data_IF_093938336430
#
_entry.id   IF_093938336430
#
_cell.length_a   1.000
_cell.length_b   1.000
_cell.length_c   1.000
_cell.angle_alpha   90.00
_cell.angle_beta   90.00
_cell.angle_gamma   90.00
#
_symmetry.space_group_name_H-M   'P 1'
#
loop_
_entity.id
_entity.type
_entity.pdbx_description
1 polymer ?
#
# COMPACT_ATOMS: atom_id res chain seq x y z
N UNK A 1 -17.73 -38.80 -10.32
CA UNK A 1 -18.94 -38.16 -11.35
C UNK A 1 -18.17 -37.80 -12.63
N UNK A 2 -18.58 -38.14 -13.81
CA UNK A 2 -17.48 -37.79 -15.03
C UNK A 2 -17.81 -36.01 -15.60
N UNK A 3 -17.11 -35.00 -15.08
CA UNK A 3 -17.64 -33.77 -15.83
C UNK A 3 -17.19 -33.59 -16.97
N UNK A 4 -16.40 -34.53 -17.56
CA UNK A 4 -16.41 -34.67 -19.19
C UNK A 4 -17.37 -34.76 -19.76
N UNK A 5 -17.90 -36.28 -19.55
CA UNK A 5 -19.50 -35.93 -19.83
C UNK A 5 -20.42 -35.31 -19.89
N UNK A 6 -20.61 -35.08 -18.54
CA UNK A 6 -21.44 -33.69 -18.86
C UNK A 6 -21.59 -32.51 -19.47
N UNK A 7 -19.88 -32.51 -19.40
CA UNK A 7 -19.38 -30.68 -20.52
C UNK A 7 -19.88 -30.96 -21.89
N UNK A 8 -19.76 -32.65 -22.48
CA UNK A 8 -20.00 -32.87 -24.12
C UNK A 8 -21.63 -33.06 -23.92
N UNK A 9 -22.21 -33.89 -23.28
CA UNK A 9 -23.66 -33.83 -23.17
C UNK A 9 -24.21 -32.38 -22.92
N UNK A 10 -23.94 -31.77 -22.58
CA UNK A 10 -24.44 -30.53 -22.58
C UNK A 10 -23.42 -29.59 -23.26
N UNK A 11 -23.29 -29.58 -24.56
CA UNK A 11 -22.13 -28.74 -25.76
C UNK A 11 -22.79 -27.02 -25.68
N UNK A 12 -23.86 -27.32 -25.91
CA UNK A 12 -24.54 -25.74 -26.44
C UNK A 12 -24.36 -24.89 -25.19
N UNK A 13 -24.83 -25.48 -23.52
CA UNK A 13 -24.62 -24.46 -22.45
C UNK A 13 -22.80 -24.24 -22.21
N UNK A 14 -21.96 -25.59 -22.27
CA UNK A 14 -20.88 -25.30 -22.09
C UNK A 14 -19.75 -23.91 -23.60
N UNK A 15 -20.38 -24.21 -24.40
CA UNK A 15 -20.13 -23.43 -25.24
C UNK A 15 -20.35 -21.75 -25.07
N UNK A 16 -21.77 -22.02 -25.04
CA UNK A 16 -22.30 -20.74 -24.55
C UNK A 16 -21.36 -19.92 -22.89
N UNK A 17 -21.23 -20.64 -22.12
CA UNK A 17 -20.50 -20.15 -20.85
C UNK A 17 -19.09 -20.07 -21.69
N UNK A 18 -18.21 -20.72 -22.52
CA UNK A 18 -16.96 -20.17 -22.66
C UNK A 18 -17.29 -19.12 -23.47
N UNK A 19 -17.84 -18.73 -24.25
CA UNK A 19 -18.31 -16.98 -25.06
C UNK A 19 -18.46 -16.64 -23.67
N UNK A 20 -19.70 -16.38 -23.00
CA UNK A 20 -19.64 -15.54 -21.82
C UNK A 20 -18.97 -14.98 -21.12
N UNK A 21 -17.80 -16.03 -21.12
CA UNK A 21 -16.55 -15.92 -20.07
C UNK A 21 -15.77 -14.82 -20.68
N UNK A 22 -14.78 -15.04 -22.10
CA UNK A 22 -14.60 -14.53 -22.83
C UNK A 22 -14.63 -12.95 -22.97
N UNK A 23 -16.38 -12.76 -23.54
CA UNK A 23 -16.51 -11.61 -23.44
C UNK A 23 -16.55 -10.99 -22.15
N UNK A 24 -16.92 -11.72 -20.92
CA UNK A 24 -16.76 -10.79 -19.61
C UNK A 24 -15.23 -10.48 -19.01
N UNK A 25 -14.32 -11.35 -19.39
CA UNK A 25 -13.35 -11.09 -19.67
C UNK A 25 -12.28 -10.41 -20.58
N UNK A 26 -12.93 -10.21 -21.77
CA UNK A 26 -12.63 -8.79 -22.48
C UNK A 26 -12.83 -7.59 -21.37
N UNK A 27 -13.98 -7.35 -21.53
CA UNK A 27 -14.73 -6.13 -20.67
C UNK A 27 -14.01 -6.07 -19.39
N UNK A 28 -13.48 -6.68 -18.54
CA UNK A 28 -12.64 -6.72 -17.59
C UNK A 28 -11.26 -6.14 -17.91
N UNK A 29 -10.91 -6.58 -19.02
CA UNK A 29 -9.15 -6.36 -19.42
C UNK A 29 -9.56 -4.84 -20.00
N UNK A 30 -10.41 -4.18 -20.76
CA UNK A 30 -10.26 -2.82 -20.66
C UNK A 30 -11.06 -1.88 -19.74
N UNK A 31 -11.73 -2.35 -18.46
CA UNK A 31 -12.19 -1.56 -17.88
C UNK A 31 -11.10 -1.51 -16.35
N UNK A 32 -9.97 -2.35 -16.55
CA UNK A 32 -8.95 -2.18 -15.37
C UNK A 32 -8.36 -1.63 -15.48
N UNK A 33 -8.21 -0.51 -14.97
CA UNK A 33 -7.55 0.64 -14.56
C UNK A 33 -5.97 0.22 -15.05
N UNK A 34 -4.98 0.68 -15.81
CA UNK A 34 -3.50 0.10 -15.91
C UNK A 34 -3.08 1.54 -15.11
N UNK A 35 -2.62 1.20 -14.00
CA UNK A 35 -1.33 2.25 -12.78
C UNK A 35 -0.55 2.08 -13.34
N UNK A 36 0.20 3.21 -14.43
CA UNK A 36 1.50 3.51 -14.83
C UNK A 36 2.40 3.23 -13.58
N UNK A 37 2.52 3.88 -12.47
CA UNK A 37 2.80 3.74 -11.42
C UNK A 37 2.00 3.03 -10.38
N UNK A 38 2.42 1.98 -9.79
CA UNK A 38 1.47 1.40 -8.60
C UNK A 38 2.08 2.46 -7.69
N UNK A 39 1.11 2.81 -6.88
CA UNK A 39 1.39 3.75 -5.23
C UNK A 39 1.87 2.92 -4.51
N UNK A 40 3.13 2.35 -4.29
CA UNK A 40 3.66 1.70 -2.92
C UNK A 40 3.54 2.67 -1.92
N UNK A 41 2.88 2.43 -0.85
CA UNK A 41 2.43 3.60 0.08
C UNK A 41 3.87 3.17 1.26
N UNK A 42 4.63 3.42 1.13
CA UNK A 42 5.88 3.38 1.83
C UNK A 42 4.97 4.02 3.25
N UNK A 43 4.56 3.57 4.87
CA UNK A 43 4.43 4.26 5.51
C UNK A 43 5.45 5.13 6.27
N UNK A 44 5.10 6.56 6.01
CA UNK A 44 6.16 7.71 6.75
C UNK A 44 4.87 8.31 7.41
N UNK A 45 5.86 8.50 8.58
CA UNK A 45 5.03 9.46 9.98
C UNK A 45 5.91 10.75 10.03
N UNK A 46 5.38 12.07 10.14
CA UNK A 46 6.11 13.42 10.14
C UNK A 46 5.66 13.99 11.55
N UNK A 47 6.24 13.93 12.02
CA UNK A 47 6.59 14.66 13.34
C UNK A 47 7.26 16.28 13.13
N UNK A 48 6.30 17.26 14.09
CA UNK A 48 6.51 18.75 13.88
C UNK A 48 6.84 19.12 15.08
N UNK A 49 7.87 19.98 15.77
CA UNK A 49 8.01 20.08 17.17
C UNK A 49 8.30 21.70 17.12
N UNK A 50 7.20 22.88 17.77
CA UNK A 50 7.97 24.04 17.36
C UNK A 50 8.35 24.85 18.96
N UNK A 51 9.47 25.06 19.13
CA UNK A 51 9.15 26.00 19.87
C UNK A 51 10.10 27.27 19.53
N UNK A 52 9.69 28.45 20.59
CA UNK A 52 10.12 29.11 19.93
C UNK A 52 11.09 30.09 20.58
N UNK A 53 11.94 30.62 20.10
CA UNK A 53 13.33 31.21 20.81
C UNK A 53 14.82 30.34 21.52
N UNK A 54 14.25 29.17 21.29
CA UNK A 54 15.41 28.09 22.11
C UNK A 54 16.68 27.95 21.10
N UNK A 55 17.81 27.50 21.21
CA UNK A 55 18.97 27.30 20.22
C UNK A 55 19.03 26.00 19.70
N UNK A 56 19.34 25.82 18.64
CA UNK A 56 19.54 24.89 17.75
C UNK A 56 20.10 23.22 18.56
N UNK A 57 21.25 23.93 19.52
CA UNK A 57 21.69 22.68 20.21
C UNK A 57 21.06 22.87 21.46
N UNK A 58 20.12 23.57 22.33
CA UNK A 58 19.62 22.86 22.92
C UNK A 58 17.71 22.20 22.62
N UNK A 59 17.44 22.65 21.33
CA UNK A 59 16.20 21.78 20.82
C UNK A 59 16.83 20.55 20.12
N UNK A 60 17.56 20.35 20.35
CA UNK A 60 18.23 18.91 19.71
C UNK A 60 18.24 18.16 21.22
N UNK A 61 19.08 18.38 22.10
CA UNK A 61 18.44 17.97 23.24
C UNK A 61 17.64 17.87 24.36
N UNK A 62 17.05 19.02 24.24
CA UNK A 62 15.94 18.65 25.20
C UNK A 62 14.69 18.53 24.28
N UNK A 63 14.27 18.64 23.40
CA UNK A 63 13.27 18.01 22.32
C UNK A 63 13.16 16.73 21.37
N UNK A 64 14.71 16.45 20.86
CA UNK A 64 14.91 15.94 19.69
C UNK A 64 15.14 14.55 20.43
N UNK A 65 16.21 14.70 21.21
CA UNK A 65 16.94 13.14 21.80
C UNK A 65 15.71 12.69 22.69
N UNK A 66 15.00 13.39 23.79
CA UNK A 66 13.89 12.72 24.48
C UNK A 66 12.86 11.79 23.79
N UNK A 67 12.09 12.41 22.36
CA UNK A 67 11.28 12.33 21.76
C UNK A 67 11.78 11.06 20.66
N UNK A 68 13.05 10.65 19.93
CA UNK A 68 13.82 10.02 19.26
C UNK A 68 13.91 8.68 20.48
N UNK A 69 14.13 8.74 21.71
CA UNK A 69 14.10 7.73 22.43
C UNK A 69 12.92 6.77 22.54
N UNK A 70 11.59 7.77 22.78
CA UNK A 70 10.31 7.00 22.99
C UNK A 70 9.86 6.42 21.32
N UNK A 71 10.17 7.12 20.90
CA UNK A 71 9.87 6.96 19.41
C UNK A 71 10.42 5.51 18.59
N UNK A 72 11.92 5.69 19.33
CA UNK A 72 12.62 4.11 19.19
C UNK A 72 12.65 3.06 19.22
N UNK A 73 11.46 2.93 20.74
CA UNK A 73 10.66 1.69 21.03
C UNK A 73 9.44 1.13 20.23
N UNK A 74 9.31 2.28 19.02
CA UNK A 74 7.95 1.51 18.25
C UNK A 74 8.28 0.18 17.63
N UNK A 75 7.05 -0.51 17.64
CA UNK A 75 7.34 -1.67 16.94
C UNK A 75 6.84 -1.58 15.66
N UNK A 76 8.11 -2.04 14.03
CA UNK A 76 7.97 -1.64 12.89
C UNK A 76 8.89 -0.64 12.62
N UNK A 77 9.12 0.26 13.05
CA UNK A 77 9.96 1.35 12.61
C UNK A 77 11.82 0.70 11.82
N UNK A 78 11.67 0.78 10.89
CA UNK A 78 12.47 0.42 9.70
C UNK A 78 13.78 1.88 9.69
N UNK A 79 13.22 2.88 9.43
CA UNK A 79 14.41 4.20 9.60
C UNK A 79 13.25 5.51 10.26
N UNK A 80 14.15 6.05 11.09
CA UNK A 80 14.11 7.58 11.72
C UNK A 80 15.34 8.44 11.70
N UNK A 81 14.28 9.80 10.78
CA UNK A 81 15.52 10.87 10.35
C UNK A 81 14.73 12.06 11.65
N UNK A 82 15.31 12.78 11.97
CA UNK A 82 15.54 13.88 12.57
C UNK A 82 16.46 15.00 12.73
N UNK A 83 15.79 16.54 12.15
CA UNK A 83 16.73 17.44 11.60
C UNK A 83 15.69 18.48 13.11
N UNK A 84 17.09 19.36 13.45
CA UNK A 84 16.51 20.43 14.52
C UNK A 84 17.07 21.51 13.54
N UNK A 85 16.29 22.65 13.30
CA UNK A 85 16.60 23.93 12.33
C UNK A 85 16.21 25.32 13.25
N UNK A 86 16.72 26.30 13.09
CA UNK A 86 16.14 27.51 13.63
C UNK A 86 15.43 28.11 12.99
#
# INVERSE_FOLDING_TARGET
MDIVRLAIHNARLTISALLFLLVAGWVAYQSTPKEAEPDVPIPMMYISLIYQGISPEDSERLLLRPMESKLKNLKGLKEMRSAAFQ
#
